data_IF_055333625101
#
_entry.id   IF_055333625101
#
_cell.length_a   1.000
_cell.length_b   1.000
_cell.length_c   1.000
_cell.angle_alpha   90.00
_cell.angle_beta   90.00
_cell.angle_gamma   90.00
#
_symmetry.space_group_name_H-M   'P 1'
#
loop_
_entity.id
_entity.type
_entity.pdbx_description
1 polymer ?
#
# COMPACT_ATOMS: atom_id res chain seq x y z
N UNK A 1 5.14 61.25 42.56
CA UNK A 1 5.60 60.24 41.36
C UNK A 1 5.45 58.80 41.22
N UNK A 2 4.82 58.52 42.21
CA UNK A 2 5.20 56.44 42.54
C UNK A 2 4.24 55.95 41.60
N UNK A 3 2.89 56.30 41.44
CA UNK A 3 1.77 55.83 40.59
C UNK A 3 1.87 55.72 39.03
N UNK A 4 2.95 56.30 38.51
CA UNK A 4 2.76 56.25 37.06
C UNK A 4 4.03 55.23 36.54
N UNK A 5 5.21 54.58 37.57
CA UNK A 5 5.85 53.77 37.83
C UNK A 5 5.54 52.26 37.56
N UNK A 6 4.33 51.72 38.64
CA UNK A 6 3.63 50.86 38.69
C UNK A 6 2.93 50.62 37.46
N UNK A 7 2.10 51.78 36.72
CA UNK A 7 0.94 51.20 35.36
C UNK A 7 1.62 51.17 34.50
N UNK A 8 3.15 51.58 34.27
CA UNK A 8 4.29 51.09 33.03
C UNK A 8 4.63 49.32 33.17
N UNK A 9 4.73 49.41 34.40
CA UNK A 9 5.51 47.98 35.28
C UNK A 9 4.59 46.80 34.51
N UNK A 10 3.24 47.07 34.76
CA UNK A 10 2.06 45.95 34.53
C UNK A 10 1.95 46.35 33.15
N UNK A 11 1.73 47.20 32.06
CA UNK A 11 1.79 46.61 30.83
C UNK A 11 3.09 46.01 30.15
N UNK A 12 3.78 46.31 30.66
CA UNK A 12 5.42 45.69 30.05
C UNK A 12 5.22 44.12 30.70
N UNK A 13 4.72 43.65 31.62
CA UNK A 13 4.40 42.38 31.66
C UNK A 13 2.88 41.87 30.75
N UNK A 14 2.43 42.87 30.20
CA UNK A 14 0.86 42.23 29.89
C UNK A 14 1.63 42.12 28.10
N UNK A 15 2.20 43.23 27.35
CA UNK A 15 3.06 42.57 26.32
C UNK A 15 4.18 41.77 26.30
N UNK A 16 4.93 41.33 27.21
CA UNK A 16 5.49 40.32 27.13
C UNK A 16 4.57 38.93 27.60
N UNK A 17 3.30 38.84 28.09
CA UNK A 17 2.93 37.35 28.27
C UNK A 17 1.96 37.49 26.80
N UNK A 18 1.19 38.31 25.92
CA UNK A 18 0.60 38.61 24.60
C UNK A 18 1.68 38.23 23.57
N UNK A 19 3.32 38.42 23.94
CA UNK A 19 3.89 38.33 23.06
C UNK A 19 4.52 36.69 23.00
N UNK A 20 4.58 36.42 24.55
CA UNK A 20 4.50 34.79 24.87
C UNK A 20 3.75 33.72 24.00
N UNK A 21 2.44 34.12 24.32
CA UNK A 21 1.27 33.46 23.68
C UNK A 21 1.30 33.26 22.21
N UNK A 22 1.67 34.43 21.56
CA UNK A 22 1.43 34.45 20.11
C UNK A 22 2.64 33.54 19.48
N UNK A 23 4.14 33.75 20.16
CA UNK A 23 5.02 32.71 19.72
C UNK A 23 4.86 31.06 20.05
N UNK A 24 4.38 30.60 21.28
CA UNK A 24 3.87 29.56 21.55
C UNK A 24 2.75 28.56 20.64
N UNK A 25 1.68 30.03 19.89
CA UNK A 25 0.81 29.32 19.12
C UNK A 25 1.49 29.43 17.55
N UNK A 26 3.13 29.20 17.43
CA UNK A 26 3.49 29.62 16.14
C UNK A 26 3.70 28.11 15.61
N UNK A 27 3.81 26.98 16.34
CA UNK A 27 4.60 25.60 16.19
C UNK A 27 3.68 24.25 15.84
N UNK A 28 2.55 24.69 15.46
CA UNK A 28 1.73 23.53 15.10
C UNK A 28 0.91 24.01 13.78
N UNK A 29 0.93 23.24 12.80
CA UNK A 29 -0.17 23.42 11.88
C UNK A 29 -1.56 23.64 12.32
N UNK A 30 -2.11 24.85 11.67
CA UNK A 30 -3.34 25.09 12.16
C UNK A 30 -4.25 23.86 11.37
N UNK A 31 -5.51 23.90 12.61
CA UNK A 31 -6.30 22.96 12.20
C UNK A 31 -7.47 23.36 11.06
N UNK A 32 -7.74 22.33 10.25
CA UNK A 32 -8.90 22.93 9.19
C UNK A 32 -9.85 24.02 9.76
N UNK A 33 -10.31 24.45 8.97
CA UNK A 33 -10.94 25.81 9.72
C UNK A 33 -12.51 25.46 9.60
N UNK A 34 -12.93 24.60 9.03
CA UNK A 34 -14.57 23.82 9.20
C UNK A 34 -14.33 22.67 9.51
N UNK A 35 -16.18 22.48 10.68
CA UNK A 35 -15.68 21.70 11.16
C UNK A 35 -17.23 20.66 11.50
N UNK A 36 -17.06 19.23 11.35
CA UNK A 36 -18.61 18.75 11.45
C UNK A 36 -18.44 17.96 12.61
N UNK A 37 -19.31 17.59 13.96
CA UNK A 37 -19.51 16.15 14.76
C UNK A 37 -20.25 15.48 14.38
N UNK A 38 -19.67 13.99 14.44
CA UNK A 38 -20.88 13.33 14.36
C UNK A 38 -20.69 12.05 15.58
N UNK A 39 -21.47 11.01 15.54
CA UNK A 39 -21.46 9.73 16.64
C UNK A 39 -19.94 9.42 16.86
N UNK A 40 -18.95 9.55 15.72
CA UNK A 40 -17.77 8.77 15.78
C UNK A 40 -16.34 9.54 16.22
N UNK A 41 -17.35 11.08 16.30
CA UNK A 41 -16.07 12.19 16.59
C UNK A 41 -16.06 13.27 15.86
N UNK A 42 -15.09 14.22 15.18
CA UNK A 42 -14.63 15.08 14.80
C UNK A 42 -14.24 15.21 13.25
N UNK A 43 -14.81 15.45 12.42
CA UNK A 43 -13.98 15.89 11.33
C UNK A 43 -13.89 17.16 10.69
N UNK A 44 -12.47 17.71 10.32
CA UNK A 44 -12.16 19.29 10.01
C UNK A 44 -11.75 19.09 8.56
N UNK A 45 -11.92 20.13 7.95
CA UNK A 45 -11.48 20.12 6.36
C UNK A 45 -11.39 21.96 5.93
N UNK A 46 -10.89 22.19 4.78
CA UNK A 46 -10.88 23.58 3.87
C UNK A 46 -12.79 24.19 3.70
N UNK A 47 -13.29 22.65 3.91
CA UNK A 47 -14.99 23.65 3.28
C UNK A 47 -15.41 22.26 4.17
N UNK A 48 -17.14 23.40 4.03
CA UNK A 48 -18.00 22.59 5.01
C UNK A 48 -18.70 21.22 3.88
N UNK A 49 -18.78 21.05 3.25
CA UNK A 49 -18.91 20.35 1.89
C UNK A 49 -18.34 18.68 2.29
N UNK A 50 -16.59 19.17 1.99
CA UNK A 50 -15.56 17.99 2.78
C UNK A 50 -16.11 17.48 4.18
N UNK A 51 -16.39 18.48 4.66
CA UNK A 51 -16.35 17.94 6.34
C UNK A 51 -17.59 17.19 6.55
N UNK A 52 -18.51 17.30 5.78
CA UNK A 52 -19.65 16.64 5.87
C UNK A 52 -19.34 15.51 4.97
N UNK A 53 -18.92 15.67 4.01
CA UNK A 53 -18.73 14.21 3.27
C UNK A 53 -17.69 13.27 3.76
N UNK A 54 -17.03 13.38 4.61
CA UNK A 54 -15.66 12.88 5.35
C UNK A 54 -16.42 12.20 6.59
N UNK A 55 -17.15 13.14 7.51
CA UNK A 55 -17.63 12.96 8.51
C UNK A 55 -18.78 11.49 8.31
N UNK A 56 -19.53 11.88 7.11
CA UNK A 56 -20.44 10.53 6.57
C UNK A 56 -19.65 9.29 5.94
N UNK A 57 -18.40 9.27 5.45
CA UNK A 57 -17.48 8.23 5.49
C UNK A 57 -17.28 7.48 7.00
N UNK A 58 -16.50 8.57 7.73
CA UNK A 58 -16.36 8.29 8.84
C UNK A 58 -17.62 7.19 9.52
N UNK A 59 -18.39 7.94 9.19
CA UNK A 59 -20.21 7.41 10.02
C UNK A 59 -20.12 5.63 9.84
N UNK A 60 -20.21 5.46 8.52
CA UNK A 60 -20.10 4.37 7.54
C UNK A 60 -19.08 3.40 7.86
N UNK A 61 -17.65 4.04 7.82
CA UNK A 61 -16.88 2.71 8.09
C UNK A 61 -16.18 2.32 9.29
N UNK A 62 -15.98 3.40 10.40
CA UNK A 62 -16.17 3.35 11.52
C UNK A 62 -16.53 1.85 12.32
N UNK A 63 -17.95 2.18 12.39
CA UNK A 63 -18.26 0.80 12.93
C UNK A 63 -18.65 -0.28 12.18
N UNK A 64 -17.83 -0.18 10.81
CA UNK A 64 -17.98 -1.83 10.34
C UNK A 64 -16.78 -2.17 10.74
N UNK A 65 -15.48 -1.11 10.88
CA UNK A 65 -14.03 -1.86 11.33
C UNK A 65 -14.47 -2.69 12.41
N UNK A 66 -15.08 -1.89 13.83
CA UNK A 66 -15.27 -2.53 14.57
C UNK A 66 -15.99 -3.88 14.92
N UNK A 67 -17.08 -4.10 14.06
CA UNK A 67 -17.39 -5.30 13.66
C UNK A 67 -16.63 -6.53 13.13
N UNK A 68 -15.65 -6.17 11.86
CA UNK A 68 -14.89 -7.04 11.24
C UNK A 68 -13.40 -7.52 11.87
N UNK A 69 -13.17 -6.43 12.30
CA UNK A 69 -11.57 -6.83 13.59
C UNK A 69 -12.03 -6.85 15.05
N UNK A 70 -11.60 -7.99 15.78
CA UNK A 70 -11.10 -8.17 16.66
C UNK A 70 -10.64 -7.22 17.83
N UNK A 71 -10.33 -7.20 19.08
CA UNK A 71 -9.42 -6.12 19.61
C UNK A 71 -9.22 -4.36 19.54
N UNK A 72 -10.22 -3.83 18.58
CA UNK A 72 -10.82 -2.73 18.65
C UNK A 72 -10.99 -2.24 19.81
N UNK A 73 -10.60 -0.76 20.17
CA UNK A 73 -11.15 -0.30 20.86
C UNK A 73 -12.55 1.09 20.32
N UNK A 74 -13.36 1.09 20.20
CA UNK A 74 -14.63 2.33 20.49
C UNK A 74 -14.72 3.47 21.02
N UNK A 75 -13.44 4.44 20.35
CA UNK A 75 -13.05 5.62 20.78
C UNK A 75 -13.74 6.78 19.65
N UNK A 76 -13.82 7.82 20.05
CA UNK A 76 -14.04 9.28 19.04
C UNK A 76 -12.56 9.53 18.05
N UNK A 77 -12.90 9.47 16.99
CA UNK A 77 -11.73 10.08 15.89
C UNK A 77 -11.84 11.37 15.81
N UNK A 78 -10.17 12.08 15.54
CA UNK A 78 -10.91 13.50 15.12
C UNK A 78 -9.63 13.19 13.52
N UNK A 79 -10.29 13.60 12.39
CA UNK A 79 -10.24 13.60 10.73
C UNK A 79 -10.40 14.99 10.23
N UNK A 80 -8.49 15.11 9.92
CA UNK A 80 -8.52 15.86 9.18
C UNK A 80 -8.29 15.96 7.97
N UNK A 81 -9.00 16.34 6.85
CA UNK A 81 -8.82 16.71 5.79
C UNK A 81 -8.16 17.65 5.03
N UNK A 82 -7.56 17.48 4.32
CA UNK A 82 -6.37 19.22 3.62
C UNK A 82 -6.16 18.72 2.14
N UNK A 83 -6.25 19.16 1.52
CA UNK A 83 -5.43 19.32 -0.01
C UNK A 83 -3.81 18.99 0.41
N UNK A 84 -2.97 19.59 0.88
CA UNK A 84 -1.59 19.65 1.34
C UNK A 84 -1.44 18.97 2.65
N UNK A 85 -1.00 17.91 2.77
CA UNK A 85 -0.81 17.28 4.25
C UNK A 85 0.41 17.60 5.04
N UNK A 86 0.30 18.15 6.59
CA UNK A 86 1.17 18.65 6.99
C UNK A 86 1.40 18.23 8.07
N UNK A 87 2.42 17.67 8.81
CA UNK A 87 2.93 16.77 9.85
C UNK A 87 2.98 18.43 10.51
N UNK A 88 2.74 17.83 12.16
CA UNK A 88 2.59 19.07 13.49
C UNK A 88 3.41 20.18 13.15
N UNK A 89 4.98 20.13 13.04
CA UNK A 89 5.71 20.84 12.67
C UNK A 89 5.51 21.80 11.80
N UNK A 90 4.28 21.56 10.58
CA UNK A 90 4.28 22.37 9.46
C UNK A 90 4.74 22.05 7.92
N UNK A 91 5.98 20.75 8.27
CA UNK A 91 6.56 19.91 7.34
C UNK A 91 5.64 19.19 6.13
N UNK A 92 5.70 19.86 4.88
CA UNK A 92 4.74 19.31 3.56
C UNK A 92 5.18 17.75 3.72
N UNK A 93 4.08 16.74 3.58
CA UNK A 93 3.70 15.45 3.69
C UNK A 93 4.20 15.38 1.79
N UNK A 94 5.10 13.95 1.42
CA UNK A 94 5.02 13.70 0.01
C UNK A 94 3.52 13.61 -0.77
N UNK A 95 3.69 13.98 -1.54
CA UNK A 95 2.20 13.66 -2.40
C UNK A 95 1.56 12.15 -2.40
N UNK A 96 3.05 11.69 -2.17
CA UNK A 96 2.25 10.02 -2.34
C UNK A 96 1.65 9.35 -1.13
N UNK A 97 2.03 10.07 0.03
CA UNK A 97 1.27 9.75 1.05
C UNK A 97 0.24 10.13 0.97
N UNK A 98 -1.14 9.53 0.98
CA UNK A 98 -2.50 10.06 0.89
C UNK A 98 -2.63 9.92 2.86
N UNK A 99 -2.70 9.41 3.63
CA UNK A 99 -3.10 9.16 4.78
C UNK A 99 -1.97 8.72 5.82
N UNK A 100 -2.15 9.86 7.04
CA UNK A 100 -1.57 8.98 8.26
C UNK A 100 -2.08 9.23 9.49
N UNK A 101 -2.02 8.49 10.17
CA UNK A 101 -2.73 8.51 12.34
C UNK A 101 -1.76 8.90 12.64
N UNK A 102 -1.85 10.07 13.30
CA UNK A 102 -0.59 10.69 14.78
C UNK A 102 -0.90 9.21 15.96
N UNK A 103 -0.06 9.22 16.41
CA UNK A 103 0.34 8.00 17.21
C UNK A 103 0.47 9.25 18.40
N UNK A 104 -0.12 8.94 19.72
CA UNK A 104 0.45 10.20 20.80
C UNK A 104 1.78 9.60 21.38
N UNK A 105 1.94 10.27 22.47
CA UNK A 105 3.56 9.71 23.29
C UNK A 105 2.82 8.76 24.21
N UNK A 106 1.46 9.01 24.68
CA UNK A 106 1.11 7.69 25.34
C UNK A 106 0.56 6.26 24.34
N UNK A 107 1.03 6.51 23.48
CA UNK A 107 0.16 5.28 22.44
C UNK A 107 -1.38 5.82 21.94
N UNK A 108 -1.72 6.93 22.37
CA UNK A 108 -3.08 7.28 22.19
C UNK A 108 -3.22 7.32 20.51
N UNK A 109 -4.11 6.80 19.92
CA UNK A 109 -4.02 7.27 18.83
C UNK A 109 -5.87 7.80 18.44
N UNK A 110 -5.94 8.63 17.63
CA UNK A 110 -7.10 9.58 17.53
C UNK A 110 -7.23 10.13 16.25
N UNK A 111 -5.89 10.97 16.34
CA UNK A 111 -5.93 12.23 14.83
C UNK A 111 -5.36 11.81 13.47
N UNK A 112 -6.08 11.53 12.71
CA UNK A 112 -6.37 10.85 11.15
C UNK A 112 -5.91 12.40 10.31
N UNK A 113 -4.66 12.02 9.69
CA UNK A 113 -4.92 13.33 8.75
C UNK A 113 -4.90 12.70 7.10
N UNK A 114 -5.83 13.51 5.87
CA UNK A 114 -5.73 12.45 5.23
C UNK A 114 -6.11 13.52 3.75
N UNK A 115 -5.89 13.47 2.77
CA UNK A 115 -5.72 14.62 1.27
C UNK A 115 -7.05 14.39 1.01
N UNK A 116 -7.58 15.40 0.43
CA UNK A 116 -9.17 15.70 -0.11
C UNK A 116 -8.81 15.36 -1.21
N UNK A 117 -7.52 15.27 -2.13
CA UNK A 117 -8.13 15.30 -3.71
C UNK A 117 -7.38 13.37 -4.13
N UNK A 118 -7.50 12.11 -3.02
CA UNK A 118 -7.29 10.72 -3.28
C UNK A 118 -8.73 10.97 -4.09
N UNK A 119 -8.53 9.59 -5.20
CA UNK A 119 -9.23 8.74 -5.79
C UNK A 119 -10.40 8.14 -5.23
N UNK A 120 -9.36 7.08 -3.59
CA UNK A 120 -9.83 6.31 -3.40
C UNK A 120 -10.00 6.87 -1.93
N UNK A 121 -10.82 8.10 -1.28
CA UNK A 121 -10.99 8.40 -0.01
C UNK A 121 -11.24 7.37 1.17
N UNK A 122 -11.70 6.46 0.71
CA UNK A 122 -12.70 5.81 1.86
C UNK A 122 -11.71 4.24 1.82
N UNK A 123 -10.35 4.13 0.81
CA UNK A 123 -9.73 3.48 1.33
C UNK A 123 -8.79 4.26 2.25
N UNK A 124 -8.08 4.68 2.15
CA UNK A 124 -7.20 5.46 2.99
C UNK A 124 -8.34 5.53 4.06
N UNK A 125 -8.91 6.26 3.96
CA UNK A 125 -10.00 6.14 5.73
C UNK A 125 -9.89 4.86 6.35
N UNK A 126 -10.43 4.18 5.98
CA UNK A 126 -10.27 2.80 6.57
C UNK A 126 -9.18 2.28 6.88
N UNK A 127 -8.06 2.25 5.96
CA UNK A 127 -6.55 1.99 6.23
C UNK A 127 -6.40 2.30 7.70
N UNK A 128 -6.63 3.93 7.44
CA UNK A 128 -6.07 5.06 8.73
C UNK A 128 -7.15 4.59 10.04
N UNK A 129 -8.34 4.37 10.05
CA UNK A 129 -9.52 3.94 11.38
C UNK A 129 -8.48 2.92 11.51
N UNK A 130 -8.02 1.76 10.80
CA UNK A 130 -8.08 0.80 11.59
C UNK A 130 -6.40 1.12 12.54
N UNK A 131 -5.79 2.16 11.80
CA UNK A 131 -4.71 2.38 12.89
C UNK A 131 -4.94 3.29 14.36
N UNK A 132 -6.32 4.09 13.80
CA UNK A 132 -6.96 4.69 15.09
C UNK A 132 -7.57 4.05 15.76
N UNK A 133 -7.89 2.56 15.50
CA UNK A 133 -9.29 2.07 16.28
C UNK A 133 -8.68 0.97 17.07
N UNK A 134 -7.59 -0.23 16.30
CA UNK A 134 -6.66 -0.81 16.77
C UNK A 134 -6.48 -0.87 18.57
N UNK A 135 -6.60 -1.59 19.45
CA UNK A 135 -6.54 -1.56 20.46
C UNK A 135 -5.33 -2.07 21.17
N UNK A 136 -4.70 -2.52 22.36
CA UNK A 136 -3.67 -2.75 23.22
C UNK A 136 -3.70 -3.98 22.93
N UNK A 137 -4.63 -4.91 22.83
CA UNK A 137 -4.00 -6.77 22.34
C UNK A 137 -3.15 -7.24 21.15
N UNK A 138 -3.29 -5.51 20.09
CA UNK A 138 -2.60 -6.18 19.09
C UNK A 138 -0.84 -5.70 19.02
N UNK A 139 -0.80 -5.26 20.30
CA UNK A 139 0.95 -4.36 20.79
C UNK A 139 1.70 -5.18 20.23
N UNK A 140 1.71 -6.71 20.13
CA UNK A 140 2.64 -7.75 19.56
C UNK A 140 2.56 -7.80 18.05
N UNK A 141 1.61 -6.73 17.04
CA UNK A 141 1.45 -7.58 16.13
C UNK A 141 3.10 -7.15 15.78
N UNK A 142 4.12 -7.21 14.37
CA UNK A 142 4.95 -6.82 13.86
C UNK A 142 4.29 -5.53 12.77
N UNK A 143 5.23 -4.83 12.89
CA UNK A 143 5.00 -3.08 12.37
C UNK A 143 4.29 -3.30 11.08
N UNK A 144 5.33 -4.01 10.20
CA UNK A 144 5.11 -4.65 8.86
C UNK A 144 3.72 -5.17 8.28
N UNK A 145 3.26 -5.83 9.36
CA UNK A 145 1.59 -6.77 9.59
C UNK A 145 0.63 -5.97 9.90
N UNK A 146 1.01 -4.84 10.94
CA UNK A 146 -0.09 -3.52 11.01
C UNK A 146 -0.76 -2.81 10.04
N UNK A 147 0.54 -2.39 9.22
CA UNK A 147 0.19 -1.92 7.50
C UNK A 147 -0.83 -3.34 7.04
N UNK A 148 -0.26 -3.77 6.94
CA UNK A 148 -1.11 -5.17 5.89
C UNK A 148 -2.18 -5.17 6.38
N UNK A 149 -2.62 -5.31 8.20
CA UNK A 149 -3.74 -5.63 8.32
C UNK A 149 -4.81 -4.24 8.54
N UNK A 150 -4.39 -3.00 7.93
CA UNK A 150 -4.93 -2.02 7.42
C UNK A 150 -5.40 -1.85 6.15
N UNK A 151 -4.67 -2.59 5.32
CA UNK A 151 -4.87 -2.08 3.50
C UNK A 151 -5.98 -3.73 3.48
N UNK A 152 -5.71 -4.85 4.76
CA UNK A 152 -6.41 -6.21 4.55
C UNK A 152 -7.80 -5.42 4.93
N UNK A 153 -8.06 -5.08 5.88
CA UNK A 153 -9.61 -4.43 6.20
C UNK A 153 -9.99 -3.36 5.43
N UNK A 154 -9.17 -2.76 4.95
CA UNK A 154 -9.38 -1.40 3.73
C UNK A 154 -10.47 -2.42 2.55
N UNK A 155 -9.12 -3.63 2.12
CA UNK A 155 -9.88 -3.82 1.12
C UNK A 155 -11.30 -4.83 1.36
N UNK A 156 -11.58 -4.62 2.27
CA UNK A 156 -12.50 -5.67 2.84
C UNK A 156 -13.82 -4.77 2.80
N UNK A 157 -13.75 -3.46 2.94
CA UNK A 157 -14.75 -2.55 3.44
C UNK A 157 -14.89 -1.88 2.04
N UNK A 158 -14.28 -1.48 1.60
CA UNK A 158 -14.41 -0.81 0.14
C UNK A 158 -14.33 -1.49 -1.13
N UNK A 159 -14.97 -2.75 -1.67
CA UNK A 159 -15.30 -3.50 -2.68
C UNK A 159 -15.24 -3.01 -4.22
N UNK A 160 -15.42 -1.36 -4.28
CA UNK A 160 -14.82 -1.20 -5.71
C UNK A 160 -13.24 -0.90 -5.85
N UNK A 161 -12.18 -0.91 -4.35
CA UNK A 161 -11.34 -0.51 -4.60
C UNK A 161 -10.25 -1.64 -4.21
N UNK A 162 -11.14 -2.85 -3.49
CA UNK A 162 -10.28 -3.94 -3.25
C UNK A 162 -9.45 -4.34 -4.19
N UNK A 163 -9.68 -4.53 -5.45
CA UNK A 163 -8.94 -5.32 -6.61
C UNK A 163 -7.58 -4.78 -7.18
N UNK A 164 -7.80 -3.03 -7.05
CA UNK A 164 -6.91 -2.26 -6.93
C UNK A 164 -5.86 -1.79 -5.74
N UNK A 165 -6.14 -2.54 -4.67
CA UNK A 165 -5.61 -2.33 -3.42
C UNK A 165 -4.83 -3.65 -3.52
N UNK A 166 -5.36 -5.06 -3.86
CA UNK A 166 -4.60 -6.46 -3.60
C UNK A 166 -3.51 -6.37 -4.70
N UNK A 167 -3.87 -5.80 -6.50
CA UNK A 167 -3.28 -5.47 -6.97
C UNK A 167 -1.86 -4.46 -6.59
N UNK A 168 -2.02 -3.83 -6.38
CA UNK A 168 -0.88 -2.99 -5.75
C UNK A 168 0.03 -3.70 -4.83
N UNK A 169 -0.70 -4.34 -3.66
CA UNK A 169 -0.02 -4.79 -2.69
C UNK A 169 0.85 -6.58 -3.45
N UNK A 170 0.00 -6.74 -4.18
CA UNK A 170 0.94 -8.04 -5.51
C UNK A 170 2.12 -7.25 -6.05
N UNK A 171 2.20 -6.27 -6.57
CA UNK A 171 2.98 -5.39 -7.28
C UNK A 171 4.31 -5.67 -5.78
N UNK A 172 4.23 -4.29 -5.21
CA UNK A 172 4.89 -4.23 -3.95
C UNK A 172 5.51 -5.34 -3.44
N UNK A 173 4.76 -6.28 -2.84
CA UNK A 173 5.18 -7.73 -2.37
C UNK A 173 5.79 -8.50 -3.36
N UNK A 174 5.93 -8.25 -4.74
CA UNK A 174 6.85 -9.14 -5.22
C UNK A 174 8.54 -8.18 -5.44
N UNK A 175 8.37 -6.72 -5.18
CA UNK A 175 9.06 -6.43 -5.35
C UNK A 175 10.24 -6.56 -3.96
N UNK A 176 9.81 -7.39 -3.08
CA UNK A 176 9.90 -7.75 -1.16
C UNK A 176 10.77 -8.78 -1.94
N UNK A 177 9.91 -9.60 -2.53
CA UNK A 177 10.26 -11.27 -2.52
C UNK A 177 11.58 -11.31 -3.87
N UNK A 178 11.90 -10.35 -4.40
CA UNK A 178 12.75 -10.08 -6.10
C UNK A 178 12.47 -10.88 -7.12
N UNK A 179 11.20 -11.43 -7.08
CA UNK A 179 10.31 -12.12 -8.35
C UNK A 179 8.78 -12.37 -7.90
N UNK A 180 8.20 -12.41 -9.13
CA UNK A 180 6.76 -12.55 -8.79
C UNK A 180 6.57 -14.04 -10.53
N UNK A 181 6.00 -15.22 -10.07
CA UNK A 181 5.70 -16.09 -11.01
C UNK A 181 4.19 -15.67 -11.95
N UNK A 182 4.75 -15.85 -13.40
CA UNK A 182 2.97 -15.82 -13.66
C UNK A 182 3.44 -16.82 -14.88
N UNK A 183 2.07 -17.85 -15.48
CA UNK A 183 1.90 -18.40 -16.04
C UNK A 183 1.43 -17.59 -17.47
N UNK A 184 2.08 -17.80 -18.54
CA UNK A 184 1.08 -17.42 -19.93
C UNK A 184 1.03 -18.55 -20.85
N UNK A 185 -0.45 -19.13 -21.33
CA UNK A 185 -0.83 -19.90 -21.96
C UNK A 185 -0.89 -19.16 -23.85
N UNK A 186 -0.74 -19.98 -24.64
CA UNK A 186 -1.03 -19.59 -25.69
C UNK A 186 -0.83 -20.56 -26.84
N UNK A 187 -1.94 -20.12 -27.94
CA UNK A 187 -2.00 -21.23 -29.15
C UNK A 187 -0.66 -21.24 -29.82
N UNK A 188 0.09 -22.21 -29.70
CA UNK A 188 1.25 -22.64 -30.15
C UNK A 188 0.97 -22.85 -31.73
N UNK A 189 2.06 -22.66 -32.39
CA UNK A 189 2.55 -23.22 -33.95
C UNK A 189 2.41 -24.27 -33.81
N UNK A 190 2.85 -24.95 -34.84
CA UNK A 190 2.92 -26.18 -35.00
C UNK A 190 4.75 -26.63 -34.62
N UNK A 191 5.20 -27.64 -34.13
CA UNK A 191 6.72 -27.21 -33.86
C UNK A 191 7.23 -26.50 -32.81
N UNK A 192 6.78 -25.50 -31.77
CA UNK A 192 7.18 -24.64 -30.88
C UNK A 192 7.11 -25.42 -29.85
N UNK A 193 8.72 -25.51 -29.55
CA UNK A 193 9.29 -26.20 -27.94
C UNK A 193 8.30 -26.30 -26.68
N UNK A 194 7.56 -25.09 -26.54
CA UNK A 194 7.09 -24.99 -25.14
C UNK A 194 5.56 -25.68 -25.29
N UNK A 195 4.89 -25.78 -26.25
CA UNK A 195 3.11 -26.23 -25.66
C UNK A 195 2.51 -25.64 -25.48
N UNK A 196 2.64 -24.69 -26.02
CA UNK A 196 1.05 -23.47 -25.82
C UNK A 196 1.87 -23.20 -24.09
N UNK A 197 2.26 -22.97 -23.69
CA UNK A 197 2.63 -22.62 -22.17
C UNK A 197 4.17 -21.66 -22.02
N UNK A 198 4.17 -21.08 -21.25
CA UNK A 198 5.40 -20.46 -20.65
C UNK A 198 5.21 -20.12 -19.30
N UNK A 199 6.14 -20.38 -18.56
CA UNK A 199 6.63 -19.68 -16.61
C UNK A 199 7.53 -18.36 -17.21
N UNK A 200 6.71 -17.44 -16.58
CA UNK A 200 7.72 -15.89 -17.24
C UNK A 200 8.26 -15.66 -15.36
N UNK A 201 8.99 -14.93 -14.89
CA UNK A 201 9.47 -14.60 -13.61
C UNK A 201 9.65 -13.07 -14.01
N UNK A 202 8.78 -12.29 -13.09
CA UNK A 202 9.33 -10.69 -13.02
C UNK A 202 9.89 -10.54 -11.92
N UNK A 203 11.75 -10.43 -12.53
CA UNK A 203 12.51 -10.35 -11.67
C UNK A 203 12.68 -9.21 -11.18
N UNK A 204 13.51 -8.69 -10.06
CA UNK A 204 14.22 -7.25 -9.76
C UNK A 204 15.13 -7.09 -9.77
N UNK A 205 15.89 -6.65 -10.31
CA UNK A 205 17.17 -6.20 -10.01
C UNK A 205 18.32 -6.49 -8.76
N UNK A 206 17.16 -6.30 -7.34
CA UNK A 206 17.27 -6.67 -6.02
C UNK A 206 15.77 -6.23 -5.36
N UNK A 207 15.74 -7.16 -4.67
CA UNK A 207 14.98 -7.16 -3.48
C UNK A 207 14.70 -6.14 -2.92
N UNK A 208 13.63 -5.63 -2.53
CA UNK A 208 14.12 -4.06 -2.55
C UNK A 208 14.46 -3.26 -1.34
N UNK A 209 14.99 -4.25 -0.28
CA UNK A 209 14.72 -4.02 1.21
C UNK A 209 16.12 -4.66 1.92
N UNK A 210 16.91 -5.25 1.32
CA UNK A 210 18.82 -5.93 1.75
C UNK A 210 18.11 -6.45 3.16
N UNK A 211 17.20 -6.67 3.47
CA UNK A 211 16.25 -7.55 4.80
C UNK A 211 15.59 -8.77 4.27
N UNK A 212 15.36 -9.79 5.27
CA UNK A 212 14.72 -11.11 4.85
C UNK A 212 13.45 -10.93 5.60
N UNK A 213 12.38 -11.70 5.44
CA UNK A 213 10.99 -11.25 5.82
C UNK A 213 11.20 -11.69 7.63
N UNK A 214 11.96 -13.03 7.83
CA UNK A 214 12.37 -13.11 9.50
C UNK A 214 13.04 -11.56 10.08
N UNK A 215 13.82 -11.15 9.83
CA UNK A 215 14.32 -9.85 9.83
C UNK A 215 13.16 -8.49 10.21
N UNK A 216 12.36 -8.46 9.41
CA UNK A 216 11.59 -7.53 8.68
C UNK A 216 9.99 -7.79 10.01
N UNK A 217 9.87 -8.68 10.47
CA UNK A 217 8.62 -9.55 11.15
C UNK A 217 9.32 -9.20 12.13
N UNK A 218 10.43 -8.98 12.71
CA UNK A 218 11.30 -8.67 14.60
C UNK A 218 10.96 -7.35 14.64
N UNK A 219 10.34 -6.56 13.69
CA UNK A 219 10.65 -4.87 14.65
C UNK A 219 8.65 -4.73 14.43
N UNK A 220 8.45 -4.28 16.15
CA UNK A 220 7.31 -3.50 16.30
C UNK A 220 7.00 -2.19 15.31
N UNK A 221 6.19 -1.52 15.36
CA UNK A 221 5.40 -0.35 14.36
C UNK A 221 6.67 0.49 14.93
N UNK A 222 7.19 0.95 15.95
CA UNK A 222 7.96 1.94 16.41
C UNK A 222 9.29 2.10 16.40
N UNK A 223 10.03 0.49 16.32
CA UNK A 223 11.64 -0.25 16.07
C UNK A 223 11.75 -0.05 14.36
N UNK A 224 10.39 -0.31 13.68
CA UNK A 224 10.38 -0.19 12.00
C UNK A 224 10.52 1.28 11.84
N UNK A 225 9.67 2.46 12.07
CA UNK A 225 9.70 3.64 11.91
C UNK A 225 10.91 4.34 12.55
N UNK A 226 11.53 4.25 13.62
CA UNK A 226 12.96 4.38 13.57
C UNK A 226 14.07 4.10 12.75
N UNK A 227 13.98 2.70 12.38
CA UNK A 227 14.69 2.09 11.43
C UNK A 227 14.98 2.88 10.34
N UNK A 228 13.61 2.85 9.43
CA UNK A 228 13.17 3.82 8.61
C UNK A 228 12.78 4.77 8.52
N UNK A 229 13.25 5.78 8.19
CA UNK A 229 12.53 7.29 8.24
C UNK A 229 11.57 7.03 7.34
N UNK A 230 11.62 6.48 5.92
CA UNK A 230 10.16 6.01 5.17
C UNK A 230 9.97 4.49 4.88
N UNK A 231 9.12 4.15 5.15
CA UNK A 231 9.04 2.97 5.28
C UNK A 231 8.91 2.34 3.35
N UNK A 232 9.51 1.53 2.96
CA UNK A 232 9.31 0.83 1.59
C UNK A 232 8.27 0.35 1.71
N UNK A 233 7.38 0.81 0.00
CA UNK A 233 6.67 0.38 0.11
C UNK A 233 6.21 -0.95 -0.32
N UNK A 234 7.36 -1.89 -0.38
CA UNK A 234 7.79 -3.34 -0.42
C UNK A 234 6.88 -4.20 0.76
N UNK A 235 7.48 -3.37 2.14
CA UNK A 235 6.89 -3.39 3.18
C UNK A 235 5.58 -3.70 3.73
N UNK A 236 4.73 -2.58 2.78
CA UNK A 236 3.28 -3.18 2.88
C UNK A 236 2.68 -4.36 2.28
N UNK A 237 3.22 -4.32 0.90
CA UNK A 237 2.92 -5.72 -0.13
C UNK A 237 3.17 -6.38 0.84
N UNK A 238 4.68 -7.10 1.34
CA UNK A 238 4.78 -8.04 1.94
C UNK A 238 3.84 -8.39 3.00
N UNK A 239 3.31 -7.49 3.97
CA UNK A 239 2.84 -6.98 5.36
C UNK A 239 1.53 -8.16 4.56
N UNK A 240 0.77 -7.17 3.48
CA UNK A 240 -0.56 -7.49 3.50
C UNK A 240 -0.35 -8.71 2.82
N UNK A 241 0.42 -9.59 1.64
CA UNK A 241 0.73 -10.81 1.80
C UNK A 241 0.32 -11.99 2.96
N UNK A 242 0.98 -11.52 3.71
CA UNK A 242 1.06 -12.32 4.64
C UNK A 242 -0.34 -12.25 5.91
N UNK A 243 -0.92 -10.94 6.10
CA UNK A 243 -2.08 -11.37 6.44
C UNK A 243 -2.87 -11.73 5.94
N UNK A 244 -2.83 -11.26 4.16
CA UNK A 244 -4.29 -11.95 3.41
C UNK A 244 -4.17 -13.69 3.51
N UNK A 245 -3.37 -14.26 3.96
CA UNK A 245 -3.56 -15.42 3.71
C UNK A 245 -3.26 -16.05 5.05
N UNK A 246 -3.25 -15.32 6.18
CA UNK A 246 -3.72 -15.68 7.71
C UNK A 246 -5.07 -15.45 7.64
N UNK A 247 -5.50 -14.24 6.98
CA UNK A 247 -7.72 -14.35 6.74
C UNK A 247 -7.66 -15.55 5.92
N UNK A 248 -7.19 -15.77 5.41
CA UNK A 248 -8.05 -16.72 3.81
C UNK A 248 -7.90 -18.09 4.34
N UNK A 249 -6.91 -18.21 5.32
CA UNK A 249 -6.76 -19.77 6.02
C UNK A 249 -7.65 -19.95 7.55
N UNK A 250 -7.42 -18.90 8.49
CA UNK A 250 -7.58 -18.94 9.69
C UNK A 250 -8.87 -17.50 9.70
N UNK A 251 -9.03 -16.32 9.04
CA UNK A 251 -9.58 -15.29 9.30
C UNK A 251 -8.29 -14.38 10.60
N UNK A 252 -9.36 -13.32 10.52
CA UNK A 252 -8.45 -12.69 11.14
C UNK A 252 -8.52 -12.46 12.75
N UNK A 253 -9.56 -13.45 13.41
CA UNK A 253 -9.66 -13.79 14.94
C UNK A 253 -8.23 -14.41 15.15
N UNK A 254 -8.21 -15.59 14.10
CA UNK A 254 -6.59 -16.52 14.43
C UNK A 254 -5.48 -15.38 14.92
N UNK A 255 -5.30 -14.27 13.47
CA UNK A 255 -3.96 -13.36 14.12
C UNK A 255 -4.22 -12.56 15.22
N UNK A 256 -5.27 -12.43 15.81
CA UNK A 256 -5.55 -11.45 16.96
C UNK A 256 -5.45 -12.67 18.02
N UNK A 257 -5.80 -13.99 17.73
CA UNK A 257 -5.14 -14.91 19.27
C UNK A 257 -3.20 -14.93 18.99
N UNK A 258 -2.62 -14.93 18.10
CA UNK A 258 -1.43 -15.17 18.06
C UNK A 258 -0.87 -13.45 18.87
N UNK A 259 -1.56 -12.86 18.60
CA UNK A 259 -1.01 -11.69 19.41
C UNK A 259 -1.32 -11.51 20.66
N UNK A 260 -2.50 -12.28 21.33
CA UNK A 260 -2.76 -12.27 22.41
C UNK A 260 -2.03 -13.02 23.18
N UNK A 261 -1.62 -14.53 22.91
CA UNK A 261 -0.33 -15.29 22.67
C UNK A 261 0.76 -14.82 23.05
N UNK A 262 1.47 -14.02 22.46
CA UNK A 262 2.65 -13.21 21.92
C UNK A 262 3.15 -12.80 23.42
N UNK A 263 1.77 -12.13 23.63
CA UNK A 263 1.77 -11.01 25.36
C UNK A 263 1.99 -12.05 26.20
N UNK A 264 1.24 -13.04 25.94
CA UNK A 264 0.51 -13.95 27.81
C UNK A 264 1.94 -14.59 27.79
N UNK A 265 3.09 -14.77 26.50
CA UNK A 265 4.47 -15.28 26.91
C UNK A 265 5.47 -14.47 27.05
N UNK A 266 5.05 -13.12 27.14
CA UNK A 266 5.98 -12.44 27.23
C UNK A 266 6.75 -12.03 25.97
N UNK A 267 6.59 -11.95 24.57
CA UNK A 267 6.93 -11.77 23.10
C UNK A 267 6.26 -10.24 23.05
N UNK A 268 7.81 -9.52 22.52
CA UNK A 268 7.43 -7.85 21.91
C UNK A 268 6.78 -7.74 21.07
N UNK A 269 7.14 -8.60 20.20
CA UNK A 269 6.46 -9.54 18.82
C UNK A 269 5.75 -10.66 18.49
N UNK A 270 5.06 -11.38 17.75
CA UNK A 270 4.66 -12.46 17.26
C UNK A 270 5.74 -12.86 16.97
N UNK A 271 6.26 -14.19 17.60
CA UNK A 271 7.48 -15.04 16.91
C UNK A 271 7.23 -15.10 15.27
N UNK A 272 8.30 -15.00 15.00
CA UNK A 272 8.38 -15.29 12.97
C UNK A 272 7.74 -16.86 12.79
N UNK A 273 8.09 -17.06 13.25
CA UNK A 273 7.57 -18.96 12.70
C UNK A 273 6.30 -18.96 13.01
N UNK A 274 5.34 -18.42 14.07
CA UNK A 274 4.10 -18.69 14.23
C UNK A 274 3.58 -17.78 12.83
N UNK A 275 3.83 -16.81 12.83
CA UNK A 275 2.94 -16.09 11.60
C UNK A 275 3.91 -16.76 10.41
N UNK A 276 4.91 -17.39 9.67
CA UNK A 276 5.27 -18.26 8.54
C UNK A 276 4.26 -19.65 8.77
N UNK A 277 4.03 -20.35 9.60
CA UNK A 277 3.23 -21.14 9.83
C UNK A 277 1.68 -20.99 9.49
N UNK A 278 1.03 -19.94 9.94
CA UNK A 278 0.33 -19.16 9.93
C UNK A 278 -0.24 -18.81 8.51
N UNK A 279 0.34 -18.22 8.07
CA UNK A 279 0.08 -18.00 6.46
C UNK A 279 0.77 -18.98 5.71
N UNK A 280 0.94 -20.26 5.97
CA UNK A 280 2.03 -21.41 4.68
C UNK A 280 2.94 -21.12 4.14
N UNK A 281 3.53 -20.32 4.94
CA UNK A 281 5.51 -19.91 3.85
C UNK A 281 6.51 -20.79 4.92
N UNK A 282 6.16 -21.75 3.78
CA UNK A 282 6.81 -23.25 4.42
C UNK A 282 8.73 -22.85 3.74
N UNK A 283 8.69 -21.91 2.99
CA UNK A 283 10.34 -22.24 2.25
C UNK A 283 9.93 -20.78 1.53
N UNK A 284 11.15 -20.43 0.75
CA UNK A 284 11.43 -19.35 0.17
C UNK A 284 10.67 -19.51 -1.57
N UNK A 285 9.82 -20.48 -1.93
CA UNK A 285 9.07 -20.48 -2.64
C UNK A 285 7.40 -20.28 -2.88
N UNK A 286 7.15 -20.72 -1.79
CA UNK A 286 5.79 -20.32 -1.50
C UNK A 286 5.68 -18.86 -0.96
N UNK A 287 6.75 -18.44 -0.59
CA UNK A 287 6.75 -16.96 0.02
C UNK A 287 6.93 -16.40 -1.87
N UNK A 288 7.54 -16.65 -2.90
CA UNK A 288 7.87 -16.27 -3.90
C UNK A 288 6.93 -15.86 -4.60
N UNK A 289 5.77 -17.10 -4.36
CA UNK A 289 4.92 -17.20 -5.57
C UNK A 289 3.33 -16.37 -4.37
N UNK A 290 3.60 -16.07 -3.13
CA UNK A 290 2.44 -15.67 -2.41
C UNK A 290 2.17 -14.28 -2.95
N UNK A 291 3.05 -13.30 -4.09
CA UNK A 291 2.07 -12.39 -4.62
C UNK A 291 1.81 -12.46 -5.47
N UNK A 292 1.34 -13.55 -6.27
CA UNK A 292 0.52 -13.87 -7.41
C UNK A 292 -0.56 -14.31 -7.08
N UNK A 293 -0.81 -15.14 -5.37
CA UNK A 293 -1.63 -15.02 -5.31
C UNK A 293 -3.10 -14.44 -4.98
N UNK A 294 -2.64 -12.97 -4.71
CA UNK A 294 -3.86 -12.36 -5.05
C UNK A 294 -4.37 -11.90 -6.41
N UNK A 295 -3.81 -12.53 -7.43
CA UNK A 295 -4.05 -11.78 -8.49
C UNK A 295 -5.55 -12.47 -9.15
N UNK A 296 -6.35 -11.89 -9.46
CA UNK A 296 -7.76 -12.72 -9.87
C UNK A 296 -7.93 -11.45 -10.83
N UNK A 297 -8.84 -11.78 -11.70
CA UNK A 297 -9.10 -11.43 -13.25
C UNK A 297 -9.03 -10.10 -12.87
N UNK A 298 -9.78 -9.19 -11.95
CA UNK A 298 -10.04 -8.06 -11.58
C UNK A 298 -8.72 -7.22 -11.11
N UNK A 299 -7.64 -7.94 -10.37
CA UNK A 299 -6.46 -7.64 -10.05
C UNK A 299 -5.82 -7.45 -11.10
N UNK A 300 -5.68 -8.58 -11.84
CA UNK A 300 -5.16 -8.26 -13.15
C UNK A 300 -5.59 -7.43 -14.05
N UNK A 301 -6.69 -6.92 -13.77
CA UNK A 301 -7.08 -5.66 -15.35
C UNK A 301 -6.74 -4.30 -14.22
N UNK A 302 -6.73 -4.13 -13.05
CA UNK A 302 -6.38 -3.08 -11.74
C UNK A 302 -5.10 -2.77 -12.54
N UNK A 303 -3.97 -3.65 -12.76
CA UNK A 303 -2.52 -3.23 -12.98
C UNK A 303 -2.54 -2.69 -14.01
N UNK A 304 -3.40 -2.67 -15.18
CA UNK A 304 -3.14 -1.45 -16.35
C UNK A 304 -3.38 0.09 -15.72
N UNK A 305 -3.80 0.30 -14.36
CA UNK A 305 -3.94 1.79 -14.44
C UNK A 305 -3.07 2.36 -13.30
N UNK A 306 -2.95 1.19 -12.42
CA UNK A 306 -1.71 1.03 -11.58
C UNK A 306 0.41 1.35 -12.76
N UNK A 307 0.20 0.53 -13.43
CA UNK A 307 1.15 -0.01 -14.27
C UNK A 307 1.09 0.43 -15.45
N UNK A 308 1.28 1.60 -15.93
CA UNK A 308 0.51 1.71 -17.40
C UNK A 308 1.62 1.39 -18.62
N UNK A 309 1.22 0.54 -19.59
CA UNK A 309 1.55 -0.18 -20.49
C UNK A 309 2.19 -1.58 -20.24
N UNK A 310 2.36 -2.36 -18.89
CA UNK A 310 2.54 -3.36 -18.27
C UNK A 310 1.89 -4.64 -19.66
N UNK A 311 0.62 -4.48 -19.47
CA UNK A 311 0.63 -6.01 -20.40
C UNK A 311 1.09 -5.85 -21.87
N UNK A 312 1.11 -5.00 -22.63
CA UNK A 312 1.51 -4.48 -23.47
C UNK A 312 3.02 -5.02 -23.82
N UNK A 313 3.82 -4.40 -22.67
CA UNK A 313 5.58 -4.62 -22.17
C UNK A 313 5.57 -6.22 -22.41
N UNK A 314 4.68 -6.95 -21.46
CA UNK A 314 5.18 -8.67 -21.15
C UNK A 314 4.51 -9.16 -22.28
N UNK A 315 3.47 -8.55 -22.86
CA UNK A 315 3.35 -9.90 -24.06
C UNK A 315 4.29 -9.31 -25.82
N UNK A 316 4.87 -7.76 -25.31
CA UNK A 316 6.40 -7.54 -26.56
C UNK A 316 7.78 -8.47 -26.05
N UNK A 317 7.60 -8.47 -24.62
CA UNK A 317 8.90 -9.35 -24.50
C UNK A 317 8.61 -10.55 -24.82
N UNK A 318 7.62 -11.18 -24.06
CA UNK A 318 7.62 -12.54 -24.57
C UNK A 318 7.49 -13.25 -26.00
N UNK A 319 6.98 -12.61 -26.72
CA UNK A 319 6.22 -12.63 -28.15
C UNK A 319 7.05 -12.62 -29.24
N UNK A 320 7.81 -10.65 -29.29
CA UNK A 320 7.97 -9.94 -30.33
C UNK A 320 9.16 -10.67 -30.63
N UNK A 321 10.38 -11.82 -30.32
CA UNK A 321 11.44 -12.04 -30.33
C UNK A 321 10.93 -13.24 -31.55
N UNK A 322 10.24 -13.64 -31.05
CA UNK A 322 10.05 -15.10 -32.11
C UNK A 322 8.75 -15.18 -33.07
N UNK A 323 7.63 -13.94 -33.06
CA UNK A 323 6.64 -13.97 -33.80
C UNK A 323 6.68 -12.32 -33.97
N UNK A 324 7.99 -11.86 -34.34
CA UNK A 324 7.61 -10.23 -34.81
C UNK A 324 7.33 -10.09 -35.96
N UNK A 325 7.23 -10.84 -37.06
CA UNK A 325 6.70 -10.79 -38.24
C UNK A 325 5.15 -11.04 -38.66
N UNK A 326 4.38 -11.36 -37.23
CA UNK A 326 3.04 -11.54 -36.99
C UNK A 326 2.83 -9.77 -37.15
N UNK A 327 3.56 -9.37 -36.55
CA UNK A 327 3.12 -8.04 -36.08
C UNK A 327 1.90 -8.12 -34.62
N UNK A 328 1.55 -6.64 -33.96
CA UNK A 328 1.09 -6.59 -32.70
C UNK A 328 -0.30 -7.75 -33.62
N UNK A 329 -1.12 -6.96 -33.82
CA UNK A 329 -2.31 -7.64 -34.32
C UNK A 329 -2.98 -9.36 -34.73
N UNK A 330 -1.74 -9.63 -35.41
CA UNK A 330 -1.35 -10.50 -36.16
C UNK A 330 -1.19 -11.61 -34.71
N UNK A 331 0.11 -11.34 -33.55
CA UNK A 331 0.00 -12.22 -32.20
C UNK A 331 -0.86 -12.20 -31.82
N UNK A 332 -1.52 -11.29 -31.30
CA UNK A 332 -3.27 -11.19 -30.83
C UNK A 332 -4.29 -12.14 -31.17
N UNK A 333 -3.98 -11.97 -32.61
CA UNK A 333 -5.25 -13.13 -33.33
C UNK A 333 -4.94 -14.83 -33.41
N UNK A 334 -3.68 -14.59 -33.40
CA UNK A 334 -3.05 -16.16 -33.83
C UNK A 334 -2.51 -17.29 -32.62
N UNK A 335 -2.11 -16.20 -31.75
CA UNK A 335 -1.97 -17.31 -30.58
C UNK A 335 -2.55 -17.15 -29.37
N UNK A 336 -3.56 -16.18 -29.49
CA UNK A 336 -4.74 -15.79 -27.83
C UNK A 336 -3.69 -15.60 -26.85
N UNK A 337 -2.90 -14.96 -26.63
CA UNK A 337 -2.00 -15.40 -25.58
C UNK A 337 -3.49 -14.67 -24.16
N UNK A 338 -2.70 -15.96 -23.14
CA UNK A 338 -4.04 -15.91 -21.90
C UNK A 338 -3.18 -16.02 -20.56
N UNK A 339 -3.19 -15.19 -19.80
CA UNK A 339 -2.43 -15.30 -18.50
C UNK A 339 -3.06 -15.93 -17.43
N UNK A 340 -2.61 -17.58 -16.70
CA UNK A 340 -3.37 -18.20 -16.64
C UNK A 340 -2.42 -17.28 -14.99
N UNK A 341 -4.06 -17.48 -14.08
CA UNK A 341 -4.14 -17.26 -12.47
C UNK A 341 -3.56 -18.45 -11.56
N UNK A 342 -3.61 -17.95 -10.39
CA UNK A 342 -3.41 -19.12 -8.93
C UNK A 342 -5.01 -19.72 -8.69
N UNK A 343 -5.69 -19.41 -8.67
CA UNK A 343 -6.93 -19.87 -8.85
C UNK A 343 -7.47 -20.90 -10.63
N UNK A 344 -6.56 -20.73 -11.08
CA UNK A 344 -7.39 -21.46 -12.37
C UNK A 344 -7.57 -20.85 -13.32
N UNK A 345 -8.02 -19.82 -12.91
CA UNK A 345 -8.96 -18.44 -13.67
C UNK A 345 -7.84 -18.37 -14.90
N UNK A 346 -8.06 -17.91 -16.51
CA UNK A 346 -7.52 -17.13 -17.29
C UNK A 346 -8.12 -15.86 -17.83
N UNK A 347 -6.83 -14.87 -18.29
CA UNK A 347 -7.27 -13.41 -18.67
C UNK A 347 -6.63 -13.46 -20.17
N UNK A 348 -7.40 -13.34 -21.34
CA UNK A 348 -7.47 -13.18 -22.54
C UNK A 348 -6.20 -11.76 -22.85
N UNK A 349 -5.36 -11.30 -23.00
CA UNK A 349 -4.78 -10.43 -23.42
C UNK A 349 -5.70 -9.75 -23.94
N UNK A 350 -5.61 -10.32 -25.54
CA UNK A 350 -6.59 -9.58 -26.51
C UNK A 350 -8.17 -8.80 -26.08
N UNK A 351 -8.83 -9.31 -24.94
CA UNK A 351 -10.17 -8.63 -24.29
C UNK A 351 -9.93 -7.08 -23.41
N UNK A 352 -8.64 -7.33 -22.82
CA UNK A 352 -7.88 -6.15 -22.34
C UNK A 352 -8.44 -4.82 -23.17
N UNK A 353 -8.82 -3.94 -22.49
CA UNK A 353 -9.11 -2.77 -23.16
C UNK A 353 -7.89 -2.14 -23.06
N UNK A 354 -7.52 -1.61 -24.42
CA UNK A 354 -6.54 -0.71 -24.97
C UNK A 354 -5.57 -0.97 -25.23
N UNK A 355 -5.82 -2.72 -25.06
CA UNK A 355 -4.17 -3.53 -25.57
C UNK A 355 -3.90 -3.52 -26.64
N UNK A 356 -4.72 -3.20 -27.80
CA UNK A 356 -4.61 -3.42 -29.19
C UNK A 356 -3.43 -2.37 -29.65
N UNK A 357 -3.61 -1.42 -29.22
CA UNK A 357 -3.42 -0.25 -29.37
C UNK A 357 -2.27 0.01 -28.49
N UNK A 358 -1.81 -0.10 -27.34
CA UNK A 358 -0.55 0.10 -26.52
C UNK A 358 0.41 -1.26 -27.24
N UNK A 359 0.15 -2.29 -27.40
CA UNK A 359 0.93 -2.93 -28.37
C UNK A 359 1.18 -2.80 -29.84
N UNK A 360 0.46 -2.34 -30.23
CA UNK A 360 0.92 -1.87 -31.84
C UNK A 360 1.94 -0.50 -31.41
N UNK A 361 2.06 0.53 -30.85
CA UNK A 361 2.63 1.00 -30.42
C UNK A 361 4.48 0.88 -30.00
N UNK A 362 4.19 -0.38 -29.07
CA UNK A 362 5.34 -1.11 -28.40
C UNK A 362 5.82 -2.24 -29.43
N UNK A 363 5.08 -2.77 -30.65
CA UNK A 363 5.71 -3.86 -31.11
C UNK A 363 7.03 -3.44 -31.94
N UNK A 364 7.74 -4.25 -31.84
CA UNK A 364 9.49 -3.43 -32.56
C UNK A 364 8.69 -3.72 -33.99
N UNK A 365 8.41 -2.80 -34.98
CA UNK A 365 8.97 -2.43 -36.37
C UNK A 365 10.06 -3.37 -36.62
N UNK A 366 9.56 -4.93 -37.46
CA UNK A 366 10.42 -5.16 -37.37
C UNK A 366 12.28 -4.74 -38.04
N UNK A 367 13.23 -4.69 -37.37
CA UNK A 367 14.48 -3.94 -37.82
C UNK A 367 15.79 -3.95 -36.60
N UNK A 368 14.96 -3.88 -35.09
CA UNK A 368 16.08 -2.67 -34.04
C UNK A 368 16.30 -3.34 -32.50
N UNK A 369 15.94 -4.86 -32.34
CA UNK A 369 16.09 -5.73 -31.16
C UNK A 369 17.26 -6.45 -31.71
N UNK A 370 18.45 -6.48 -31.88
CA UNK A 370 19.83 -7.00 -31.72
C UNK A 370 20.45 -6.80 -30.15
N UNK A 371 20.49 -7.83 -29.82
CA UNK A 371 21.13 -8.34 -28.32
C UNK A 371 20.54 -7.69 -27.07
N UNK A 372 19.58 -8.70 -26.95
CA UNK A 372 18.88 -8.59 -25.58
C UNK A 372 19.21 -10.18 -25.21
N UNK A 373 19.94 -10.89 -24.22
CA UNK A 373 20.24 -12.49 -24.01
C UNK A 373 18.54 -12.39 -23.47
N UNK A 374 17.94 -13.34 -24.38
CA UNK A 374 16.97 -14.26 -23.76
C UNK A 374 17.61 -15.28 -23.10
N UNK A 375 18.34 -14.94 -21.98
CA UNK A 375 18.51 -15.98 -20.60
C UNK A 375 17.10 -16.52 -20.70
N UNK A 376 17.03 -18.03 -21.58
CA UNK A 376 16.09 -18.44 -21.17
C UNK A 376 14.97 -18.60 -19.61
N UNK A 377 14.21 -17.86 -19.00
CA UNK A 377 13.46 -17.85 -17.70
C UNK A 377 13.98 -16.21 -17.12
N UNK A 378 14.25 -15.32 -17.63
CA UNK A 378 14.47 -13.94 -17.22
C UNK A 378 13.95 -13.09 -17.83
N UNK A 379 12.60 -12.27 -18.02
CA UNK A 379 11.97 -11.27 -18.17
C UNK A 379 12.70 -10.06 -17.33
N UNK A 380 13.72 -9.55 -18.30
CA UNK A 380 14.05 -8.12 -17.61
C UNK A 380 13.20 -7.57 -16.94
N UNK A 381 12.44 -6.49 -16.09
CA UNK A 381 11.24 -5.61 -15.52
C UNK A 381 11.66 -4.51 -16.65
N UNK A 382 10.41 -3.67 -16.61
CA UNK A 382 10.42 -2.06 -17.58
C UNK A 382 11.03 -1.69 -15.89
N UNK A 383 11.78 -1.03 -16.53
CA UNK A 383 11.88 -0.07 -14.76
C UNK A 383 10.41 0.93 -15.11
N UNK A 384 10.04 0.79 -13.87
CA UNK A 384 8.54 1.38 -14.14
C UNK A 384 9.02 3.15 -14.18
N UNK A 385 8.25 3.86 -15.42
CA UNK A 385 8.14 4.88 -15.76
C UNK A 385 8.62 5.90 -14.55
N UNK A 386 9.81 6.81 -14.62
CA UNK A 386 10.67 6.87 -13.24
C UNK A 386 9.70 7.86 -12.32
N UNK A 387 8.57 7.70 -11.73
CA UNK A 387 7.40 7.94 -11.04
C UNK A 387 7.54 7.54 -9.75
N UNK A 388 7.83 6.87 -9.18
CA UNK A 388 8.01 5.67 -7.89
C UNK A 388 9.80 5.56 -7.42
N UNK A 389 10.16 5.97 -8.05
CA UNK A 389 11.77 6.17 -7.39
C UNK A 389 12.50 6.99 -6.90
N UNK A 390 13.12 7.79 -6.09
CA UNK A 390 13.05 8.92 -5.53
C UNK A 390 14.76 8.79 -6.01
N UNK A 391 15.06 10.70 -6.36
CA UNK A 391 16.19 11.16 -6.37
C UNK A 391 16.95 10.96 -4.74
N UNK A 392 18.09 10.65 -4.82
CA UNK A 392 18.75 11.03 -3.05
C UNK A 392 18.73 12.43 -3.22
N UNK A 393 18.57 12.75 -2.52
CA UNK A 393 19.53 14.68 -2.21
C UNK A 393 19.25 14.55 -0.61
N UNK A 394 20.35 14.46 -0.42
CA UNK A 394 20.76 14.35 1.18
C UNK A 394 20.36 16.05 1.75
N UNK A 395 19.80 15.65 2.95
CA UNK A 395 19.46 16.93 3.44
C UNK A 395 19.10 17.29 4.79
N UNK A 396 20.24 17.44 6.02
CA UNK A 396 20.22 17.68 7.12
C UNK A 396 20.31 15.99 8.18
#
# INVERSE_FOLDING_TARGET
MGKLHTRIAGLRRLTLALAGAALLGACAAPAPPMAVSHDWGLVRAESQAEAVRFGDLVGELQPRILEVLPGTEQRETEVWVQHELRHRMGQVVPSTVKGFTLVGDDNQRGRIHLRSDTEFPQWFLAHELVHALVGPDWKTLPGALEEGLCDVVAAQLTPEASARIRALRAVEGSIFCGRMPLTVEYDAPPGDPHDGRLEIDFHYDRGGAEVNLEELLSYDTLSLKRRWKRLPDCFYGIGFVVVERIRERHGLGYLHELCLRAADEGHTVVPYQWLAEAAGIDDVISLRSAPTELLGPAEFEAWRELVPGFHAYLATQVFSAKYGDLGAAGMLEALDPRVLLHDGSTVHLAAMPGIADELSRRWPTAGLVQDLPLDQGRVSPVQPAATLAPTVSAGH
#
